data_IF_544228717307
#
_entry.id   IF_544228717307
#
_cell.length_a   1.000
_cell.length_b   1.000
_cell.length_c   1.000
_cell.angle_alpha   90.00
_cell.angle_beta   90.00
_cell.angle_gamma   90.00
#
_symmetry.space_group_name_H-M   'P 1'
#
loop_
_entity.id
_entity.type
_entity.pdbx_description
1 polymer ?
#
# COMPACT_ATOMS: atom_id res chain seq x y z
N UNK A 1 -4.99 12.61 8.63
CA UNK A 1 -5.39 11.18 9.08
C UNK A 1 -5.16 9.91 8.73
N UNK A 2 -5.05 8.76 9.50
CA UNK A 2 -4.85 7.50 9.04
C UNK A 2 -6.01 6.63 8.41
N UNK A 3 -6.79 7.42 8.43
CA UNK A 3 -8.59 6.82 8.12
C UNK A 3 -8.67 7.56 6.61
N UNK A 4 -7.83 8.57 6.49
CA UNK A 4 -8.09 9.27 4.98
C UNK A 4 -6.82 8.41 4.26
N UNK A 5 -5.60 8.42 4.68
CA UNK A 5 -4.78 7.34 4.07
C UNK A 5 -5.33 6.02 3.27
N UNK A 6 -6.27 5.56 4.71
CA UNK A 6 -6.84 4.53 4.24
C UNK A 6 -7.79 3.97 3.38
N UNK A 7 -8.60 5.21 3.11
CA UNK A 7 -9.45 5.59 2.41
C UNK A 7 -9.55 5.84 0.51
N UNK A 8 -8.19 6.69 0.77
CA UNK A 8 -7.44 6.62 -0.19
C UNK A 8 -6.84 5.79 -1.16
N UNK A 9 -6.03 5.13 -0.38
CA UNK A 9 -5.51 3.27 -0.67
C UNK A 9 -6.45 2.47 -0.78
N UNK A 10 -7.37 2.51 -0.14
CA UNK A 10 -8.68 1.66 -1.05
C UNK A 10 -9.11 2.05 -2.55
N UNK A 11 -9.95 3.51 -2.43
CA UNK A 11 -9.80 3.77 -4.21
C UNK A 11 -8.71 3.65 -4.87
N UNK A 12 -7.30 3.53 -4.69
CA UNK A 12 -6.50 3.37 -5.28
C UNK A 12 -6.02 1.92 -5.94
N UNK A 13 -6.74 0.67 -5.39
CA UNK A 13 -6.79 -0.17 -5.14
C UNK A 13 -7.81 -0.72 -5.91
N UNK A 14 -8.96 -0.36 -6.14
CA UNK A 14 -9.95 -0.63 -6.30
C UNK A 14 -9.98 -0.01 -8.47
N UNK A 15 -9.45 0.86 -8.07
CA UNK A 15 -9.50 1.73 -9.63
C UNK A 15 -8.18 0.37 -10.15
N UNK A 16 -7.24 -0.06 -9.56
CA UNK A 16 -5.92 -0.20 -9.96
C UNK A 16 -6.80 -2.17 -10.62
N UNK A 17 -7.15 -2.83 -9.69
CA UNK A 17 -8.10 -3.75 -10.52
C UNK A 17 -9.51 -3.60 -11.56
N UNK A 18 -9.78 -2.18 -11.24
CA UNK A 18 -10.65 -1.94 -13.17
C UNK A 18 -10.04 -1.62 -13.42
N UNK A 19 -8.76 -1.58 -13.90
CA UNK A 19 -7.05 -1.42 -15.18
C UNK A 19 -6.88 -2.43 -15.12
N UNK A 20 -7.41 -3.56 -14.97
CA UNK A 20 -7.28 -4.67 -14.96
C UNK A 20 -5.99 -5.75 -14.69
N UNK A 21 -5.24 -4.85 -13.57
CA UNK A 21 -4.36 -5.07 -13.03
C UNK A 21 -4.61 -6.39 -11.74
N UNK A 22 -4.29 -7.62 -11.49
CA UNK A 22 -5.15 -8.49 -10.78
C UNK A 22 -4.03 -9.48 -9.50
N UNK A 23 -2.62 -8.67 -9.63
CA UNK A 23 -1.65 -8.87 -8.06
C UNK A 23 -0.70 -7.32 -8.86
N UNK A 24 -0.54 -6.79 -7.17
CA UNK A 24 0.23 -6.08 -7.17
C UNK A 24 1.56 -6.38 -6.17
N UNK A 25 2.57 -5.65 -6.31
CA UNK A 25 4.00 -6.03 -4.99
C UNK A 25 3.64 -4.29 -4.73
N UNK A 26 3.54 -4.00 -3.78
CA UNK A 26 3.86 -2.78 -3.09
C UNK A 26 5.39 -2.54 -2.74
N UNK A 27 6.49 -0.99 -2.81
CA UNK A 27 7.57 -1.34 -2.64
C UNK A 27 7.73 -0.83 -1.39
N UNK A 28 7.03 -0.09 -1.00
CA UNK A 28 7.07 0.96 0.55
C UNK A 28 5.77 1.20 0.76
N UNK A 29 5.06 1.15 1.75
CA UNK A 29 3.61 1.97 2.40
C UNK A 29 2.81 0.69 2.68
N UNK A 30 2.16 0.26 1.64
CA UNK A 30 0.86 -1.09 2.03
C UNK A 30 1.50 -1.82 3.35
N UNK A 31 0.47 -2.18 4.25
CA UNK A 31 0.80 -2.87 5.39
C UNK A 31 -0.26 -3.97 5.28
N UNK A 32 -0.16 -4.96 6.54
CA UNK A 32 -0.78 -6.00 6.45
C UNK A 32 -2.59 -5.50 6.78
N UNK A 33 -2.81 -4.38 7.18
CA UNK A 33 -4.01 -3.87 7.15
C UNK A 33 -4.80 -3.93 5.96
N UNK A 34 -4.16 -3.08 4.92
CA UNK A 34 -4.74 -2.83 3.95
C UNK A 34 -4.27 -4.57 3.02
N UNK A 35 -3.65 -5.29 3.19
CA UNK A 35 -3.86 -6.83 2.99
C UNK A 35 -4.80 -7.85 3.18
N UNK A 36 -4.73 -7.77 4.58
CA UNK A 36 -5.90 -8.38 5.37
C UNK A 36 -7.32 -8.07 5.17
N UNK A 37 -7.87 -6.78 4.42
CA UNK A 37 -8.79 -6.19 4.32
C UNK A 37 -9.27 -6.58 2.39
N UNK A 38 -8.88 -7.21 1.93
CA UNK A 38 -8.87 -7.09 0.83
C UNK A 38 -8.92 -8.94 0.59
N UNK A 39 -8.09 -9.69 1.16
CA UNK A 39 -8.62 -10.97 1.79
C UNK A 39 -9.92 -11.04 2.44
N UNK A 40 -10.49 -10.01 3.00
CA UNK A 40 -11.82 -10.12 3.40
C UNK A 40 -12.90 -9.94 2.69
N UNK A 41 -12.09 -8.71 1.57
CA UNK A 41 -13.43 -8.41 0.69
C UNK A 41 -13.49 -7.22 0.81
N UNK A 42 -12.91 -6.56 2.18
CA UNK A 42 -13.65 -5.14 2.62
C UNK A 42 -13.19 -4.25 1.18
N UNK A 43 -12.15 -4.65 0.59
CA UNK A 43 -11.82 -3.56 -0.64
C UNK A 43 -11.23 -4.75 -1.75
N UNK A 44 -12.29 -4.42 -2.47
CA UNK A 44 -12.20 -5.09 -4.17
C UNK A 44 -10.69 -5.03 -5.02
N UNK A 45 -10.04 -5.28 -4.52
CA UNK A 45 -8.64 -4.62 -5.41
C UNK A 45 -7.36 -6.16 -5.38
N UNK A 46 -6.41 -5.71 -6.48
CA UNK A 46 -5.90 -6.71 -6.67
C UNK A 46 -5.15 -7.97 -5.24
N UNK A 47 -4.62 -8.97 -5.95
CA UNK A 47 -4.10 -9.43 -4.63
C UNK A 47 -2.62 -8.59 -4.48
N UNK A 48 -2.40 -8.61 -2.96
CA UNK A 48 -1.40 -7.54 -2.38
C UNK A 48 -0.51 -7.99 -1.58
N UNK A 49 0.70 -8.51 -2.62
CA UNK A 49 2.09 -8.67 -1.26
C UNK A 49 2.67 -7.29 -0.86
N UNK A 50 2.34 -7.25 0.55
CA UNK A 50 2.94 -5.96 0.85
C UNK A 50 4.86 -5.50 1.43
N UNK A 51 5.00 -5.00 0.95
CA UNK A 51 6.32 -4.54 1.55
C UNK A 51 6.78 -3.97 2.88
N UNK A 52 5.45 -3.42 3.81
CA UNK A 52 5.81 -2.54 4.89
C UNK A 52 6.57 -1.31 5.02
N UNK A 53 7.48 -0.74 5.32
CA UNK A 53 8.29 0.38 5.34
C UNK A 53 9.57 -0.16 4.67
N UNK A 54 9.88 0.95 3.80
CA UNK A 54 10.69 0.88 2.91
C UNK A 54 12.23 0.58 3.97
N UNK A 55 13.38 0.40 3.81
CA UNK A 55 14.42 -0.26 4.61
C UNK A 55 15.45 1.42 3.89
N UNK A 56 16.05 1.84 4.02
CA UNK A 56 16.83 2.56 4.01
C UNK A 56 17.91 3.14 4.92
N UNK A 57 19.14 3.50 4.23
CA UNK A 57 20.06 3.74 4.89
C UNK A 57 20.21 5.36 5.71
N UNK A 58 21.27 5.61 6.44
CA UNK A 58 21.32 6.85 6.89
C UNK A 58 21.90 7.95 5.69
N UNK A 59 21.29 8.70 5.35
CA UNK A 59 21.41 10.09 4.07
C UNK A 59 20.89 9.16 2.52
N UNK A 60 19.98 8.24 2.89
CA UNK A 60 19.45 7.23 1.87
C UNK A 60 18.13 8.12 1.44
N UNK A 61 17.15 7.39 0.32
CA UNK A 61 15.95 7.69 -0.25
C UNK A 61 14.93 7.72 0.73
N UNK A 62 14.75 6.73 1.67
CA UNK A 62 14.10 7.00 2.94
C UNK A 62 14.15 7.56 4.16
N UNK A 63 15.30 8.35 4.23
CA UNK A 63 15.51 9.02 5.17
C UNK A 63 14.92 10.27 5.42
N UNK A 64 13.93 10.84 6.23
CA UNK A 64 13.41 11.91 6.72
C UNK A 64 13.90 12.79 7.82
N UNK A 65 15.44 13.01 8.18
CA UNK A 65 15.84 13.43 9.02
C UNK A 65 16.00 15.12 7.94
N UNK A 66 15.97 15.84 8.59
CA UNK A 66 15.81 17.38 8.15
C UNK A 66 17.37 17.92 7.99
N UNK A 67 17.89 18.56 7.60
CA UNK A 67 19.13 19.28 7.81
C UNK A 67 19.78 19.46 9.24
#
# INVERSE_FOLDING_TARGET
SPYHVAQYARQFLENTLRRGFTTVRDAGGADFGLAQAIAEGLIQGPRLFYSGKALSQTGGHGDSRLP
#
